data_IF_017865131791
#
_entry.id   IF_017865131791
#
_cell.length_a   1.000
_cell.length_b   1.000
_cell.length_c   1.000
_cell.angle_alpha   90.00
_cell.angle_beta   90.00
_cell.angle_gamma   90.00
#
_symmetry.space_group_name_H-M   'P 1'
#
loop_
_entity.id
_entity.type
_entity.pdbx_description
1 polymer ?
#
# COMPACT_ATOMS: atom_id res chain seq x y z
N UNK A 1 -13.54 -20.31 -32.92
CA UNK A 1 -14.37 -19.09 -33.73
C UNK A 1 -13.52 -18.03 -34.90
N UNK A 2 -13.29 -17.90 -35.80
CA UNK A 2 -12.96 -17.14 -36.73
C UNK A 2 -13.35 -15.28 -36.14
N UNK A 3 -12.72 -14.83 -35.23
CA UNK A 3 -12.88 -13.40 -35.10
C UNK A 3 -13.50 -12.86 -35.87
N UNK A 4 -14.50 -12.23 -36.19
CA UNK A 4 -15.41 -11.44 -36.93
C UNK A 4 -14.83 -9.96 -36.83
N UNK A 5 -14.11 -9.15 -37.43
CA UNK A 5 -14.15 -7.87 -37.64
C UNK A 5 -14.31 -6.76 -38.49
N UNK A 6 -15.53 -5.97 -37.52
CA UNK A 6 -15.87 -4.96 -37.83
C UNK A 6 -15.26 -3.67 -38.00
N UNK A 7 -15.45 -3.46 -39.61
CA UNK A 7 -15.08 -2.04 -39.81
C UNK A 7 -15.83 -0.73 -39.81
N UNK A 8 -16.50 0.36 -38.95
CA UNK A 8 -17.32 1.03 -39.50
C UNK A 8 -16.84 2.27 -40.47
N UNK A 9 -17.76 2.72 -40.66
CA UNK A 9 -17.47 3.46 -42.27
C UNK A 9 -18.20 4.98 -41.40
N UNK A 10 -16.97 6.06 -41.16
CA UNK A 10 -17.11 7.65 -40.78
C UNK A 10 -18.49 7.94 -41.89
N UNK A 11 -19.30 8.47 -41.15
CA UNK A 11 -20.39 9.31 -42.00
C UNK A 11 -21.05 8.56 -43.06
N UNK A 12 -21.07 7.71 -43.52
CA UNK A 12 -21.74 6.75 -44.35
C UNK A 12 -23.40 6.65 -44.27
N UNK A 13 -23.93 7.99 -44.99
CA UNK A 13 -25.32 8.23 -44.97
C UNK A 13 -26.05 8.76 -46.16
N UNK A 14 -26.16 7.79 -47.20
CA UNK A 14 -26.83 7.64 -48.16
C UNK A 14 -28.17 6.89 -48.85
N UNK A 15 -28.16 6.50 -50.05
CA UNK A 15 -29.56 6.36 -50.51
C UNK A 15 -28.96 5.08 -51.87
N UNK A 16 -29.98 4.00 -52.17
CA UNK A 16 -30.29 3.02 -52.48
C UNK A 16 -30.08 3.83 -54.08
N UNK A 17 -29.29 3.41 -55.32
CA UNK A 17 -29.04 3.60 -56.16
C UNK A 17 -30.09 2.88 -57.84
N UNK A 18 -30.17 1.49 -56.84
CA UNK A 18 -30.89 0.42 -57.86
C UNK A 18 -31.36 -0.22 -56.57
N UNK A 19 -33.27 -0.59 -56.94
CA UNK A 19 -34.01 -1.52 -56.38
C UNK A 19 -33.19 -2.73 -56.25
N UNK A 20 -32.98 -3.75 -54.76
CA UNK A 20 -32.56 -4.33 -54.49
C UNK A 20 -33.84 -5.80 -53.35
N UNK A 21 -33.87 -6.81 -54.54
CA UNK A 21 -34.91 -7.98 -53.54
C UNK A 21 -34.51 -8.84 -52.76
N UNK A 22 -34.89 -9.21 -51.83
CA UNK A 22 -34.52 -10.09 -50.31
C UNK A 22 -33.18 -11.01 -50.38
N UNK A 23 -33.16 -11.48 -51.55
CA UNK A 23 -32.10 -12.28 -51.97
C UNK A 23 -31.02 -11.84 -52.76
N UNK A 24 -30.75 -10.52 -53.31
CA UNK A 24 -29.81 -9.90 -53.28
C UNK A 24 -28.64 -9.85 -52.75
N UNK A 25 -27.44 -10.27 -53.17
CA UNK A 25 -26.09 -10.39 -53.08
C UNK A 25 -25.54 -8.90 -53.19
N UNK A 26 -25.88 -8.43 -53.94
CA UNK A 26 -25.24 -6.88 -53.99
C UNK A 26 -25.79 -5.85 -53.53
N UNK A 27 -25.74 -4.58 -53.29
CA UNK A 27 -26.07 -3.38 -53.30
C UNK A 27 -25.72 -2.13 -53.74
N UNK A 28 -26.03 -1.62 -54.63
CA UNK A 28 -25.35 -0.22 -55.52
C UNK A 28 -25.97 1.53 -54.61
N UNK A 29 -24.96 2.06 -54.16
CA UNK A 29 -25.59 3.14 -53.60
C UNK A 29 -25.43 4.46 -54.48
N UNK A 30 -25.96 5.09 -54.06
CA UNK A 30 -26.23 6.68 -54.75
C UNK A 30 -24.82 7.06 -54.60
N UNK A 31 -23.64 7.12 -53.35
CA UNK A 31 -22.48 7.58 -53.27
C UNK A 31 -21.41 6.83 -52.37
N UNK A 32 -20.06 6.79 -52.96
CA UNK A 32 -19.13 6.22 -52.20
C UNK A 32 -18.63 6.90 -51.10
N UNK A 33 -19.01 8.26 -50.38
CA UNK A 33 -18.21 9.06 -49.71
C UNK A 33 -18.63 8.02 -47.91
N UNK A 34 -17.34 8.20 -47.35
CA UNK A 34 -17.22 7.75 -46.21
C UNK A 34 -17.24 6.10 -46.07
N UNK A 35 -17.14 5.82 -47.07
CA UNK A 35 -16.70 4.08 -47.07
C UNK A 35 -15.75 3.58 -46.87
N UNK A 36 -15.02 2.92 -46.25
CA UNK A 36 -13.75 2.52 -45.50
C UNK A 36 -13.33 1.21 -46.52
N UNK A 37 -12.35 0.98 -46.81
CA UNK A 37 -11.54 0.04 -46.90
C UNK A 37 -11.73 -1.38 -45.95
N UNK A 38 -12.38 -2.30 -47.13
CA UNK A 38 -12.36 -3.98 -46.05
C UNK A 38 -11.16 -4.42 -46.55
N UNK A 39 -10.76 -5.68 -45.66
CA UNK A 39 -9.33 -6.41 -45.65
C UNK A 39 -9.58 -7.38 -44.66
N UNK A 40 -8.96 -8.79 -45.03
CA UNK A 40 -9.01 -9.81 -44.02
C UNK A 40 -10.07 -10.30 -43.76
N UNK A 41 -11.13 -10.56 -44.53
CA UNK A 41 -12.42 -11.03 -44.30
C UNK A 41 -12.78 -9.99 -43.07
N UNK A 42 -12.78 -8.62 -42.82
CA UNK A 42 -13.83 -7.73 -41.75
C UNK A 42 -14.89 -7.18 -42.90
N UNK A 43 -16.15 -6.90 -42.14
CA UNK A 43 -17.10 -6.57 -42.59
C UNK A 43 -17.31 -5.32 -41.85
N UNK A 44 -18.35 -4.55 -43.08
CA UNK A 44 -19.13 -3.16 -42.35
C UNK A 44 -20.79 -3.47 -42.02
N UNK A 45 -20.83 -3.11 -40.78
CA UNK A 45 -22.52 -2.79 -41.23
C UNK A 45 -23.55 -1.73 -41.62
N UNK A 46 -24.43 -2.11 -42.14
CA UNK A 46 -24.74 -1.50 -42.77
C UNK A 46 -26.44 -1.80 -42.51
N UNK A 47 -27.16 -0.13 -42.22
CA UNK A 47 -28.81 -0.41 -42.28
C UNK A 47 -29.45 0.18 -43.28
N UNK A 48 -30.17 -0.62 -43.48
CA UNK A 48 -31.02 -0.13 -44.91
C UNK A 48 -32.38 0.07 -44.28
N UNK A 49 -32.80 1.55 -44.55
CA UNK A 49 -34.40 1.85 -44.38
C UNK A 49 -35.64 2.68 -44.89
N UNK A 50 -36.26 2.45 -45.03
CA UNK A 50 -37.26 2.51 -45.58
C UNK A 50 -37.45 4.09 -46.09
N UNK A 51 -37.36 4.85 -46.80
CA UNK A 51 -37.62 6.15 -47.33
C UNK A 51 -39.03 6.81 -47.07
N UNK A 52 -40.08 5.73 -47.11
CA UNK A 52 -41.38 5.77 -47.25
C UNK A 52 -42.03 6.49 -45.71
N UNK A 53 -41.48 5.46 -45.07
CA UNK A 53 -42.05 5.33 -43.25
C UNK A 53 -40.81 5.46 -42.37
N UNK A 54 -40.03 4.90 -42.41
CA UNK A 54 -38.70 5.09 -41.81
C UNK A 54 -38.81 4.02 -40.66
N UNK A 55 -39.61 2.96 -40.72
CA UNK A 55 -40.11 2.30 -39.45
C UNK A 55 -39.30 0.85 -39.72
N UNK A 56 -39.43 0.27 -41.15
CA UNK A 56 -39.06 -0.84 -41.91
C UNK A 56 -37.07 -0.42 -42.06
N UNK A 57 -36.43 -1.56 -41.03
CA UNK A 57 -35.26 -1.53 -41.49
C UNK A 57 -34.75 -3.01 -41.43
N UNK A 58 -33.50 -3.23 -42.32
CA UNK A 58 -32.79 -4.24 -42.13
C UNK A 58 -31.17 -3.73 -41.87
N UNK A 59 -30.48 -4.84 -41.28
CA UNK A 59 -29.09 -5.01 -40.83
C UNK A 59 -28.06 -5.80 -41.53
N UNK A 60 -27.38 -5.46 -42.45
CA UNK A 60 -26.48 -6.22 -43.34
C UNK A 60 -25.03 -6.21 -43.54
N UNK A 61 -24.23 -7.20 -43.82
CA UNK A 61 -23.08 -7.24 -43.44
C UNK A 61 -22.53 -6.86 -44.47
N UNK A 62 -21.39 -5.79 -45.28
CA UNK A 62 -21.05 -5.55 -46.20
C UNK A 62 -19.48 -6.43 -45.99
N UNK A 63 -19.07 -7.28 -47.05
CA UNK A 63 -18.06 -7.72 -47.00
C UNK A 63 -16.76 -7.40 -48.21
N UNK A 64 -17.78 -6.22 -49.68
CA UNK A 64 -16.65 -6.12 -50.16
C UNK A 64 -17.18 -4.61 -50.70
N UNK A 65 -16.33 -4.04 -51.16
CA UNK A 65 -16.40 -2.88 -51.48
C UNK A 65 -16.26 -2.51 -52.94
N UNK A 66 -16.86 -1.95 -54.06
CA UNK A 66 -15.84 -1.50 -54.81
C UNK A 66 -16.84 -0.40 -55.60
N UNK A 67 -16.06 1.37 -55.54
CA UNK A 67 -17.40 1.93 -55.92
C UNK A 67 -17.98 2.38 -54.59
N UNK A 68 -19.30 2.44 -55.71
CA UNK A 68 -20.38 2.70 -54.57
C UNK A 68 -21.21 1.28 -54.70
N UNK A 69 -20.60 0.14 -55.52
CA UNK A 69 -21.27 -1.39 -55.06
C UNK A 69 -20.77 -2.11 -54.01
N UNK A 70 -21.39 -2.39 -53.50
CA UNK A 70 -21.28 -3.29 -52.34
C UNK A 70 -21.67 -5.26 -52.44
N UNK A 71 -21.02 -5.29 -51.68
CA UNK A 71 -21.25 -6.77 -51.90
C UNK A 71 -21.64 -7.57 -50.48
N UNK A 72 -22.74 -7.90 -50.04
CA UNK A 72 -23.45 -8.27 -48.64
C UNK A 72 -24.02 -9.36 -48.41
N UNK A 73 -24.16 -9.84 -47.49
CA UNK A 73 -24.51 -10.42 -46.51
C UNK A 73 -26.23 -9.97 -46.21
N UNK A 74 -27.05 -10.49 -46.10
CA UNK A 74 -28.57 -9.81 -46.06
C UNK A 74 -28.82 -10.20 -44.13
N UNK A 75 -30.45 -9.62 -44.07
CA UNK A 75 -30.71 -10.72 -42.59
C UNK A 75 -30.04 -10.92 -41.47
N UNK A 76 -29.18 -9.42 -41.11
CA UNK A 76 -28.41 -9.93 -39.87
C UNK A 76 -28.53 -9.52 -39.10
N UNK A 77 -28.06 -9.53 -37.28
CA UNK A 77 -28.76 -9.39 -36.52
C UNK A 77 -29.98 -9.62 -35.97
N UNK A 78 -30.53 -10.74 -36.61
CA UNK A 78 -31.95 -11.27 -36.45
C UNK A 78 -32.90 -10.35 -36.98
N UNK A 79 -32.52 -9.67 -38.29
CA UNK A 79 -33.47 -8.39 -38.94
C UNK A 79 -34.15 -9.22 -40.23
N UNK A 80 -34.97 -9.40 -41.01
CA UNK A 80 -35.36 -10.00 -41.99
C UNK A 80 -35.02 -9.65 -43.43
N UNK A 81 -34.46 -10.12 -44.59
CA UNK A 81 -34.04 -9.60 -45.42
C UNK A 81 -35.26 -9.26 -46.43
N UNK A 82 -35.64 -8.24 -46.87
CA UNK A 82 -37.12 -7.16 -47.30
C UNK A 82 -36.42 -7.37 -49.02
N UNK A 83 -37.02 -6.71 -49.69
CA UNK A 83 -37.62 -5.86 -51.16
C UNK A 83 -37.05 -4.43 -50.58
N UNK A 84 -35.86 -3.72 -51.40
CA UNK A 84 -35.58 -2.47 -51.16
C UNK A 84 -36.07 -1.59 -52.22
N UNK A 85 -36.41 -0.03 -52.56
CA UNK A 85 -36.61 0.50 -53.89
C UNK A 85 -35.54 1.34 -53.62
N UNK A 86 -35.45 1.91 -55.17
CA UNK A 86 -34.50 3.07 -55.42
C UNK A 86 -34.89 4.21 -54.46
N UNK A 87 -33.58 4.95 -54.18
CA UNK A 87 -33.25 5.91 -53.26
C UNK A 87 -34.05 5.75 -51.36
N UNK A 88 -34.19 4.60 -51.23
CA UNK A 88 -34.24 3.86 -49.63
C UNK A 88 -33.41 4.14 -49.45
N UNK A 89 -32.79 4.40 -47.74
CA UNK A 89 -32.05 5.31 -47.35
C UNK A 89 -30.82 4.05 -46.67
N UNK A 90 -29.70 3.95 -47.03
CA UNK A 90 -28.13 3.36 -46.61
C UNK A 90 -27.47 4.40 -45.82
N UNK A 91 -27.60 3.44 -44.32
CA UNK A 91 -26.17 4.71 -43.31
C UNK A 91 -25.88 3.56 -42.34
N UNK A 92 -24.06 3.89 -41.80
CA UNK A 92 -23.85 3.16 -41.37
C UNK A 92 -23.40 3.57 -40.02
N UNK A 93 -24.14 2.83 -39.02
CA UNK A 93 -23.90 2.97 -37.50
C UNK A 93 -23.66 1.85 -36.63
N UNK A 94 -23.12 2.50 -35.34
CA UNK A 94 -23.00 1.08 -34.31
C UNK A 94 -24.35 0.44 -34.33
N UNK A 95 -24.18 -1.34 -34.54
CA UNK A 95 -25.20 -1.93 -34.41
C UNK A 95 -25.01 -2.70 -32.81
N UNK A 96 -26.17 -3.73 -32.29
CA UNK A 96 -25.49 -4.31 -31.58
C UNK A 96 -24.98 -5.62 -31.46
N UNK A 97 -24.82 -6.17 -33.00
CA UNK A 97 -23.42 -6.56 -33.26
C UNK A 97 -22.15 -6.36 -33.38
N UNK A 98 -22.08 -5.02 -33.49
CA UNK A 98 -20.68 -4.17 -33.48
C UNK A 98 -20.48 -3.81 -32.17
N UNK A 99 -21.39 -4.05 -31.45
CA UNK A 99 -21.28 -3.42 -29.71
C UNK A 99 -20.74 -4.86 -28.78
N UNK A 100 -21.28 -5.81 -29.44
CA UNK A 100 -21.07 -7.13 -28.95
C UNK A 100 -19.69 -7.74 -28.80
N UNK A 101 -19.24 -6.71 -30.12
CA UNK A 101 -17.70 -7.31 -30.51
C UNK A 101 -16.65 -6.58 -29.39
N UNK A 102 -17.26 -5.31 -28.64
CA UNK A 102 -16.50 -4.75 -27.44
C UNK A 102 -16.91 -5.55 -26.38
N UNK A 103 -17.94 -5.89 -25.81
CA UNK A 103 -18.20 -6.06 -24.80
C UNK A 103 -18.51 -7.74 -24.55
N UNK A 104 -18.57 -8.74 -25.41
CA UNK A 104 -18.83 -10.01 -25.26
C UNK A 104 -20.58 -10.46 -25.70
N UNK A 105 -21.28 -9.50 -25.27
CA UNK A 105 -23.20 -9.76 -25.31
C UNK A 105 -23.60 -8.46 -25.50
N UNK A 106 -24.41 -8.66 -26.79
CA UNK A 106 -25.06 -7.18 -27.11
C UNK A 106 -26.17 -6.64 -25.97
N UNK A 107 -26.30 -7.32 -25.14
CA UNK A 107 -27.18 -6.88 -23.82
C UNK A 107 -26.80 -6.50 -22.80
N UNK A 108 -25.12 -6.45 -22.96
CA UNK A 108 -24.11 -6.09 -21.68
C UNK A 108 -24.35 -4.47 -22.07
N UNK A 109 -24.47 -3.63 -20.64
CA UNK A 109 -24.02 -2.32 -20.01
C UNK A 109 -22.31 -1.79 -20.91
N UNK A 110 -22.04 -0.67 -21.53
CA UNK A 110 -21.28 -0.35 -21.46
C UNK A 110 -20.16 -0.24 -21.11
N UNK A 111 -19.26 -1.38 -19.73
CA UNK A 111 -18.52 -1.43 -18.65
C UNK A 111 -17.23 -2.15 -19.33
N UNK A 112 -16.10 -1.61 -18.60
CA UNK A 112 -15.02 -1.65 -19.02
C UNK A 112 -14.35 -3.02 -17.66
N UNK A 113 -14.26 -4.27 -18.83
CA UNK A 113 -13.29 -5.28 -17.79
C UNK A 113 -12.00 -5.47 -17.21
N UNK A 114 -11.52 -5.80 -16.10
CA UNK A 114 -10.25 -6.24 -15.56
C UNK A 114 -9.53 -6.40 -16.68
N UNK A 115 -8.27 -5.49 -16.45
CA UNK A 115 -7.07 -5.23 -17.42
C UNK A 115 -6.17 -6.35 -17.03
N UNK A 116 -5.77 -7.21 -18.33
CA UNK A 116 -4.79 -8.90 -18.10
C UNK A 116 -3.78 -8.71 -18.90
N UNK A 117 -3.43 -7.62 -19.23
CA UNK A 117 -2.38 -6.72 -20.33
C UNK A 117 -1.82 -5.46 -20.51
N UNK A 118 -1.01 -5.22 -20.80
CA UNK A 118 -0.48 -3.76 -20.79
C UNK A 118 -1.00 -2.62 -22.01
N UNK A 119 -1.98 -2.63 -22.70
CA UNK A 119 -2.53 -1.76 -23.25
C UNK A 119 -3.86 -2.00 -23.28
N UNK A 120 -4.95 -2.32 -22.00
CA UNK A 120 -6.01 -2.30 -21.80
C UNK A 120 -6.37 -1.11 -20.94
N UNK A 121 -7.83 -0.95 -21.51
CA UNK A 121 -8.64 0.50 -20.02
C UNK A 121 -8.48 -0.53 -18.88
N UNK A 122 -8.58 0.93 -17.76
CA UNK A 122 -7.92 0.26 -16.87
C UNK A 122 -9.26 0.96 -15.55
N UNK A 123 -9.86 -0.13 -14.87
CA UNK A 123 -10.98 0.27 -13.84
C UNK A 123 -10.27 1.21 -12.88
N UNK A 124 -10.62 2.05 -12.69
CA UNK A 124 -9.95 3.27 -11.25
C UNK A 124 -9.56 2.10 -9.89
N UNK A 125 -10.65 1.52 -10.23
CA UNK A 125 -10.19 0.08 -8.74
C UNK A 125 -8.88 -0.16 -8.96
N UNK A 126 -8.46 -0.54 -10.05
CA UNK A 126 -7.40 -1.95 -10.23
C UNK A 126 -5.67 -0.73 -10.24
N UNK A 127 -6.16 0.78 -10.24
CA UNK A 127 -4.91 1.64 -11.00
C UNK A 127 -4.31 1.97 -9.26
N UNK A 128 -5.04 1.14 -7.83
CA UNK A 128 -4.32 1.04 -6.77
C UNK A 128 -3.80 -0.50 -6.31
N UNK A 129 -3.08 -0.79 -7.10
CA UNK A 129 -1.81 -1.95 -6.90
C UNK A 129 -0.79 -1.60 -7.40
N UNK A 130 0.22 -1.24 -6.63
CA UNK A 130 1.25 -1.72 -5.84
C UNK A 130 1.41 -0.78 -4.98
N UNK A 131 0.73 -0.77 -3.91
CA UNK A 131 1.05 0.45 -2.30
C UNK A 131 2.11 -0.46 -2.01
N UNK A 132 3.40 -0.15 -0.94
CA UNK A 132 3.79 -0.80 0.30
C UNK A 132 2.89 -0.81 1.63
N UNK A 133 2.56 -1.44 2.54
CA UNK A 133 1.76 -1.10 3.84
C UNK A 133 3.02 -0.07 4.77
N UNK A 134 2.24 1.03 4.53
CA UNK A 134 3.06 2.80 5.31
C UNK A 134 1.79 3.20 6.12
N UNK A 135 2.22 3.88 6.81
CA UNK A 135 1.93 5.26 8.20
C UNK A 135 2.49 6.44 7.20
N UNK A 136 1.84 7.56 7.26
CA UNK A 136 2.13 9.08 6.87
C UNK A 136 1.70 10.04 8.09
N UNK A 137 3.05 10.30 8.42
CA UNK A 137 2.11 11.39 9.62
C UNK A 137 1.62 10.59 10.92
N UNK A 138 2.36 9.67 11.43
CA UNK A 138 1.67 9.00 12.47
C UNK A 138 2.12 9.65 14.02
N UNK A 139 1.30 9.76 14.33
CA UNK A 139 1.26 10.33 16.18
C UNK A 139 0.26 9.90 16.94
N UNK A 140 1.18 9.35 18.43
CA UNK A 140 0.17 8.66 19.40
C UNK A 140 1.01 9.12 20.55
N UNK A 141 0.48 8.91 21.86
CA UNK A 141 0.52 9.23 23.09
C UNK A 141 -0.29 8.06 23.99
N UNK A 142 0.30 7.95 25.07
CA UNK A 142 -0.64 7.22 26.11
C UNK A 142 -1.79 8.59 26.31
N UNK A 143 -2.66 7.14 26.60
CA UNK A 143 -3.98 8.34 26.69
C UNK A 143 -4.16 8.88 28.27
N UNK A 144 -4.57 10.36 28.05
CA UNK A 144 -4.28 10.84 29.22
C UNK A 144 -5.16 10.51 30.55
N UNK A 145 -6.43 9.90 30.57
CA UNK A 145 -7.16 9.63 31.24
C UNK A 145 -6.92 7.64 31.97
N UNK A 146 -6.50 6.74 30.99
CA UNK A 146 -6.19 5.57 31.07
C UNK A 146 -4.41 5.34 30.91
N UNK A 147 -3.40 6.15 30.92
CA UNK A 147 -2.17 5.80 30.25
C UNK A 147 -1.34 4.72 30.72
N UNK A 148 -1.79 3.61 31.46
CA UNK A 148 -1.42 2.50 31.46
C UNK A 148 -1.76 1.37 30.61
N UNK A 149 -2.69 1.39 30.01
CA UNK A 149 -3.19 0.44 29.07
C UNK A 149 -4.29 0.68 27.72
N UNK A 150 -4.09 2.35 27.51
CA UNK A 150 -4.67 2.86 26.94
C UNK A 150 -4.01 3.57 26.08
N UNK A 151 -3.49 3.52 24.61
CA UNK A 151 -2.80 4.27 23.70
C UNK A 151 -3.48 4.92 22.90
N UNK A 152 -3.92 6.42 22.50
CA UNK A 152 -3.93 7.24 21.69
C UNK A 152 -3.07 7.70 20.05
N UNK A 153 -3.59 7.08 19.06
CA UNK A 153 -3.13 7.50 17.45
C UNK A 153 -4.04 7.78 16.78
N UNK A 154 -3.18 9.03 16.05
CA UNK A 154 -3.83 9.79 14.67
C UNK A 154 -2.56 9.44 13.77
N UNK A 155 -3.15 9.73 12.50
CA UNK A 155 -2.17 9.72 11.24
C UNK A 155 -2.82 10.68 9.91
N UNK A 156 -1.82 11.23 9.41
CA UNK A 156 -2.48 11.92 8.25
C UNK A 156 -3.02 11.13 6.90
N UNK A 157 -2.05 9.43 6.66
CA UNK A 157 -2.84 9.05 5.76
C UNK A 157 -2.57 7.43 6.32
N UNK A 158 -2.80 6.61 5.68
CA UNK A 158 -2.38 5.05 5.70
C UNK A 158 -2.65 4.11 4.91
N UNK A 159 -1.76 3.21 4.38
CA UNK A 159 -2.49 1.89 3.42
C UNK A 159 -2.06 1.00 3.76
N UNK A 160 -3.27 0.12 4.24
CA UNK A 160 -3.86 -1.84 4.26
C UNK A 160 -3.44 -2.45 3.33
N UNK A 161 -3.11 -3.66 3.13
CA UNK A 161 -3.22 -4.57 2.45
C UNK A 161 -3.73 -5.62 2.96
N UNK A 162 -4.91 -6.40 2.04
CA UNK A 162 -4.86 -7.53 2.23
C UNK A 162 -4.42 -8.89 1.76
N UNK A 163 -4.84 -10.17 2.21
CA UNK A 163 -3.58 -11.68 2.04
C UNK A 163 -3.89 -11.54 0.18
N UNK A 164 -4.78 -10.98 -0.19
CA UNK A 164 -4.65 -11.35 -2.02
C UNK A 164 -3.78 -10.12 -2.54
N UNK A 165 -3.35 -8.70 -2.11
CA UNK A 165 -2.65 -7.95 -2.27
C UNK A 165 -3.29 -6.69 -2.98
N UNK A 166 -4.60 -6.43 -2.35
CA UNK A 166 -5.44 -5.63 -2.34
C UNK A 166 -5.09 -4.25 -1.36
N UNK A 167 -5.16 -3.30 -1.84
CA UNK A 167 -4.77 -1.87 -1.27
C UNK A 167 -5.81 -1.16 -0.83
N UNK A 168 -5.60 -0.92 0.51
CA UNK A 168 -6.82 0.26 1.02
C UNK A 168 -6.18 1.35 1.72
N UNK A 169 -6.53 2.28 1.04
CA UNK A 169 -5.71 3.78 2.11
C UNK A 169 -7.48 4.46 2.37
N UNK A 170 -6.44 5.05 3.62
CA UNK A 170 -7.23 6.07 4.49
C UNK A 170 -6.72 7.27 4.47
N UNK A 171 -6.87 8.37 4.27
CA UNK A 171 -6.55 10.01 4.69
C UNK A 171 -7.51 10.87 5.82
N UNK A 172 -6.37 11.81 6.25
CA UNK A 172 -7.41 12.24 7.67
C UNK A 172 -7.48 11.33 9.07
N UNK A 173 -6.95 10.80 9.55
CA UNK A 173 -7.15 9.46 10.63
C UNK A 173 -7.36 10.51 11.76
N UNK A 174 -8.23 10.71 11.89
CA UNK A 174 -8.27 11.20 13.62
C UNK A 174 -8.21 10.53 14.82
N UNK A 175 -7.55 11.40 15.76
CA UNK A 175 -7.38 10.34 16.94
C UNK A 175 -8.31 8.94 17.68
N UNK A 176 -7.75 8.28 17.65
CA UNK A 176 -8.79 6.94 18.12
C UNK A 176 -7.86 6.25 19.38
N UNK A 177 -8.68 5.66 20.29
CA UNK A 177 -7.65 4.77 21.12
C UNK A 177 -7.82 3.52 21.01
N UNK A 178 -6.63 2.83 21.38
CA UNK A 178 -6.70 1.15 20.80
C UNK A 178 -6.38 1.09 22.67
N UNK A 179 -7.34 -0.03 23.31
CA UNK A 179 -6.97 -0.47 24.86
C UNK A 179 -6.59 -1.83 24.98
N UNK A 180 -5.47 -1.79 25.09
CA UNK A 180 -4.37 -3.30 25.70
C UNK A 180 -5.47 -4.62 26.56
N UNK A 181 -6.42 -3.73 27.27
CA UNK A 181 -6.71 -4.24 28.20
C UNK A 181 -8.17 -5.22 28.14
N UNK A 182 -8.73 -4.90 26.62
CA UNK A 182 -9.92 -5.10 25.99
C UNK A 182 -9.21 -6.70 25.17
N UNK A 183 -10.03 -7.39 25.68
CA UNK A 183 -9.71 -8.78 25.09
C UNK A 183 -10.10 -9.18 24.07
N UNK A 184 -9.85 -9.85 22.70
CA UNK A 184 -10.15 -9.80 21.89
C UNK A 184 -9.93 -11.26 20.66
N UNK A 185 -10.33 -11.13 19.36
CA UNK A 185 -9.78 -10.63 18.19
C UNK A 185 -11.28 -9.50 18.71
N UNK A 186 -10.83 -7.86 18.48
CA UNK A 186 -11.52 -6.96 18.58
C UNK A 186 -11.03 -5.51 18.25
N UNK A 187 -12.20 -4.66 17.93
CA UNK A 187 -11.42 -3.23 16.92
C UNK A 187 -11.20 -2.49 18.54
N UNK A 188 -9.86 -2.21 18.15
CA UNK A 188 -9.75 -0.83 19.11
C UNK A 188 -9.39 -1.84 20.93
N UNK A 189 -8.72 -2.98 20.81
CA UNK A 189 -8.67 -3.76 21.24
C UNK A 189 -7.79 -4.95 20.94
N UNK A 190 -7.39 -5.86 21.84
CA UNK A 190 -6.38 -6.92 21.68
C UNK A 190 -6.92 -7.92 20.27
N UNK A 191 -5.52 -8.49 19.72
CA UNK A 191 -6.05 -9.15 18.27
C UNK A 191 -6.29 -10.97 19.19
N UNK A 192 -6.25 -11.28 20.44
CA UNK A 192 -6.10 -12.05 21.05
C UNK A 192 -6.99 -12.20 22.08
N UNK A 193 -7.95 -12.99 22.47
CA UNK A 193 -8.34 -13.26 24.02
C UNK A 193 -7.51 -13.44 25.50
N UNK A 194 -6.04 -13.98 25.26
CA UNK A 194 -5.51 -14.06 26.75
C UNK A 194 -4.58 -12.70 26.57
N UNK A 195 -4.18 -12.22 27.63
CA UNK A 195 -3.22 -11.60 27.89
C UNK A 195 -1.94 -11.24 27.43
N UNK A 196 -1.46 -10.15 26.65
CA UNK A 196 -0.52 -10.20 26.31
C UNK A 196 0.36 -10.46 26.99
N UNK A 197 1.87 -11.30 27.48
CA UNK A 197 2.58 -11.61 28.04
C UNK A 197 3.15 -10.52 28.97
N UNK A 198 3.55 -10.31 30.11
CA UNK A 198 4.60 -9.14 30.86
C UNK A 198 5.47 -9.11 30.32
N UNK A 199 6.65 -8.28 30.17
CA UNK A 199 7.73 -7.75 29.99
C UNK A 199 8.07 -8.31 28.10
N UNK A 200 7.19 -7.58 27.48
CA UNK A 200 7.25 -8.19 25.97
C UNK A 200 6.87 -6.50 24.87
N UNK A 201 7.18 -6.97 23.94
CA UNK A 201 6.79 -5.66 22.92
C UNK A 201 5.48 -6.20 22.04
N UNK A 202 4.82 -4.78 22.39
CA UNK A 202 3.40 -4.91 21.78
C UNK A 202 2.89 -4.41 20.05
N UNK A 203 2.51 -5.00 19.18
CA UNK A 203 2.30 -4.31 18.31
C UNK A 203 1.49 -3.55 17.91
N UNK A 204 1.29 -2.31 17.16
CA UNK A 204 -0.27 -1.86 16.46
C UNK A 204 -0.12 -1.63 15.49
N UNK A 205 -1.53 -2.29 14.78
CA UNK A 205 -1.53 -1.64 13.13
C UNK A 205 -2.89 -1.28 13.06
N UNK A 206 -2.97 -0.81 11.98
CA UNK A 206 -4.43 -0.16 11.32
C UNK A 206 -5.00 -1.26 10.68
N UNK A 207 -6.34 -1.35 10.96
CA UNK A 207 -6.99 -2.46 10.07
C UNK A 207 -8.01 -1.69 9.47
N UNK A 208 -8.68 -2.55 8.39
CA UNK A 208 -9.56 -2.20 7.47
C UNK A 208 -10.66 -3.09 7.34
N UNK A 209 -11.73 -3.34 7.74
CA UNK A 209 -13.27 -3.85 6.83
C UNK A 209 -13.77 -3.54 5.75
N UNK A 210 -13.75 -3.87 4.26
CA UNK A 210 -14.19 -3.72 3.13
C UNK A 210 -15.57 -3.86 3.03
N UNK A 211 -16.41 -4.63 4.06
CA UNK A 211 -17.61 -4.84 3.90
C UNK A 211 -18.54 -3.82 4.16
N UNK A 212 -18.28 -3.29 5.71
CA UNK A 212 -18.87 -2.20 6.52
C UNK A 212 -17.71 -0.73 6.05
N UNK A 213 -16.82 -0.91 5.55
CA UNK A 213 -15.72 0.75 4.87
C UNK A 213 -15.80 0.81 6.54
N UNK A 214 -15.06 0.28 7.04
CA UNK A 214 -14.44 1.00 8.65
C UNK A 214 -13.30 0.18 8.78
N UNK A 215 -12.97 1.49 9.72
CA UNK A 215 -11.08 1.61 9.77
C UNK A 215 -11.38 1.36 11.57
N UNK A 216 -10.26 0.63 12.18
CA UNK A 216 -9.74 0.53 13.46
C UNK A 216 -8.73 0.46 13.66
N UNK A 217 -8.20 0.32 14.71
CA UNK A 217 -6.57 -0.18 15.82
C UNK A 217 -6.71 -1.41 15.72
N UNK A 218 -5.66 -1.85 15.84
CA UNK A 218 -5.51 -3.26 17.20
C UNK A 218 -4.34 -3.55 17.43
N UNK A 219 -4.12 -4.04 18.71
CA UNK A 219 -3.01 -4.76 19.40
C UNK A 219 -2.62 -5.86 19.14
N UNK A 220 -1.41 -6.65 19.11
CA UNK A 220 -0.76 -7.58 18.61
C UNK A 220 0.33 -8.00 18.93
N UNK A 221 0.65 -9.31 19.33
CA UNK A 221 1.98 -9.75 20.09
C UNK A 221 2.80 -10.29 18.34
N UNK A 222 1.82 -10.28 17.39
CA UNK A 222 2.84 -10.55 16.49
C UNK A 222 3.83 -9.58 15.38
N UNK A 223 5.10 -10.10 15.68
CA UNK A 223 5.70 -9.26 14.46
C UNK A 223 4.97 -8.91 13.36
N UNK A 224 5.49 -7.86 12.47
CA UNK A 224 4.89 -7.37 10.90
C UNK A 224 4.91 -8.27 10.14
N UNK A 225 5.74 -9.21 10.35
CA UNK A 225 6.34 -10.66 9.29
C UNK A 225 5.03 -11.15 9.10
N UNK A 226 4.35 -10.97 10.03
CA UNK A 226 3.00 -12.36 10.02
C UNK A 226 1.77 -11.38 10.15
N UNK A 227 1.69 -11.00 10.83
CA UNK A 227 0.44 -9.68 11.02
C UNK A 227 -0.41 -10.03 12.23
N UNK A 228 -1.32 -9.15 12.79
CA UNK A 228 -2.69 -9.70 13.53
C UNK A 228 -3.50 -10.70 13.24
N UNK A 229 -4.18 -11.13 14.44
CA UNK A 229 -5.44 -11.86 13.96
C UNK A 229 -6.61 -10.92 13.86
N UNK A 230 -7.21 -11.11 12.48
CA UNK A 230 -8.16 -10.07 12.60
C UNK A 230 -9.43 -10.00 12.89
N UNK A 231 -10.58 -9.25 13.90
CA UNK A 231 -11.59 -9.35 13.75
C UNK A 231 -12.81 -9.81 12.57
N UNK A 232 -13.90 -10.47 12.94
CA UNK A 232 -14.41 -11.08 11.58
C UNK A 232 -15.02 -9.61 10.70
N UNK A 233 -14.94 -10.01 10.02
CA UNK A 233 -15.18 -8.77 8.44
C UNK A 233 -13.67 -8.13 8.33
N UNK A 234 -12.97 -8.05 8.70
CA UNK A 234 -11.35 -7.22 8.61
C UNK A 234 -10.89 -7.80 7.98
N UNK A 235 -10.11 -7.17 6.97
CA UNK A 235 -9.13 -8.20 5.48
C UNK A 235 -7.62 -7.96 5.46
N UNK A 236 -7.81 -6.54 5.49
CA UNK A 236 -7.05 -5.41 6.00
C UNK A 236 -5.98 -4.98 6.93
N UNK A 237 -4.47 -4.84 6.84
CA UNK A 237 -4.13 -4.14 7.85
C UNK A 237 -2.61 -3.43 7.17
N UNK A 238 -2.37 -2.41 8.05
CA UNK A 238 -0.70 -1.78 7.92
C UNK A 238 -0.32 -1.71 9.42
N UNK A 239 0.66 -1.75 8.95
CA UNK A 239 1.90 -1.96 10.98
C UNK A 239 2.16 -0.20 11.40
N UNK A 240 1.99 -0.18 12.32
CA UNK A 240 2.11 1.72 12.60
C UNK A 240 3.05 1.89 13.87
N UNK A 241 3.17 0.82 14.63
CA UNK A 241 4.17 0.93 15.53
C UNK A 241 4.33 0.14 16.42
N UNK A 242 5.08 0.11 17.65
CA UNK A 242 5.38 -1.10 18.98
C UNK A 242 5.55 0.25 20.10
N UNK A 243 4.86 -0.33 21.07
CA UNK A 243 4.83 -0.16 22.45
C UNK A 243 5.56 -1.24 23.21
N UNK A 244 6.55 -0.86 24.30
CA UNK A 244 7.38 -1.13 25.52
C UNK A 244 6.06 -2.08 26.50
N UNK A 245 5.51 -3.40 26.45
CA UNK A 245 4.56 -3.46 27.75
C UNK A 245 5.52 -4.71 28.72
N UNK A 246 5.61 -3.45 30.14
CA UNK A 246 6.70 -3.68 30.90
C UNK A 246 6.23 -5.60 31.82
N UNK A 247 7.29 -5.18 33.13
CA UNK A 247 6.39 -6.40 33.87
C UNK A 247 5.35 -6.29 34.26
N UNK A 248 4.88 -5.21 34.86
CA UNK A 248 3.46 -4.68 35.46
C UNK A 248 2.24 -5.28 34.41
N UNK A 249 2.56 -5.14 33.25
CA UNK A 249 1.56 -5.85 32.46
C UNK A 249 0.66 -3.94 31.75
N UNK A 250 1.88 -3.06 32.07
CA UNK A 250 1.84 -1.21 31.72
C UNK A 250 2.32 -1.29 30.51
N UNK A 251 1.48 -0.31 29.80
CA UNK A 251 2.38 0.78 28.31
C UNK A 251 3.43 1.34 29.37
N UNK A 252 4.44 1.36 28.96
CA UNK A 252 5.86 2.29 29.21
C UNK A 252 6.02 3.71 28.33
N UNK A 253 5.87 4.77 29.42
CA UNK A 253 4.82 5.84 28.70
C UNK A 253 5.88 6.23 27.57
N UNK A 254 5.76 6.85 26.39
CA UNK A 254 6.07 6.96 25.51
C UNK A 254 5.34 8.12 24.41
N UNK A 255 6.24 8.71 23.27
CA UNK A 255 5.38 9.33 22.24
C UNK A 255 5.82 8.72 21.22
N UNK A 256 4.77 8.64 19.92
CA UNK A 256 5.33 8.37 18.49
C UNK A 256 5.09 9.27 17.64
N UNK A 257 5.82 9.29 17.13
CA UNK A 257 6.27 10.81 15.84
C UNK A 257 6.87 9.78 14.45
N UNK A 258 5.90 9.36 13.53
CA UNK A 258 6.21 9.03 12.65
C UNK A 258 6.55 7.34 12.66
N UNK A 259 7.46 6.97 12.29
CA UNK A 259 8.70 5.87 12.72
C UNK A 259 9.07 5.52 14.03
N UNK A 260 9.70 6.85 15.28
CA UNK A 260 9.92 7.00 15.82
C UNK A 260 8.57 7.02 17.27
N UNK A 261 9.78 5.99 18.20
CA UNK A 261 9.13 5.74 19.46
C UNK A 261 10.12 6.44 20.40
N UNK A 262 9.67 7.36 21.29
CA UNK A 262 10.64 8.02 22.41
C UNK A 262 9.73 7.81 23.95
N UNK A 263 10.67 7.24 24.60
CA UNK A 263 10.22 7.12 25.78
C UNK A 263 10.00 8.50 26.95
N UNK A 264 9.14 8.19 27.38
CA UNK A 264 8.82 9.85 28.35
C UNK A 264 8.95 9.20 29.68
N UNK A 265 10.41 9.19 30.03
CA UNK A 265 10.46 9.27 31.62
C UNK A 265 11.49 10.05 32.33
N UNK A 266 10.99 10.26 33.67
CA UNK A 266 10.97 11.45 34.42
C UNK A 266 12.21 11.84 34.91
N UNK A 267 13.65 10.69 34.83
CA UNK A 267 14.40 10.47 35.71
C UNK A 267 15.30 9.61 34.86
N UNK A 268 16.77 10.37 34.68
CA UNK A 268 18.07 9.39 34.01
C UNK A 268 18.07 8.11 35.22
N UNK A 269 18.40 7.24 34.09
CA UNK A 269 19.01 6.07 35.13
C UNK A 269 18.01 4.88 34.69
N UNK A 270 16.60 4.82 34.39
CA UNK A 270 15.40 3.59 34.64
C UNK A 270 15.40 3.11 33.27
N UNK A 271 15.90 3.39 31.68
CA UNK A 271 16.28 2.48 31.00
C UNK A 271 17.70 2.02 30.59
N UNK A 272 18.89 2.48 31.57
CA UNK A 272 20.06 2.13 32.06
C UNK A 272 20.50 0.53 30.90
N UNK A 273 20.87 0.03 29.97
CA UNK A 273 21.23 -0.74 29.83
C UNK A 273 23.07 -1.05 30.12
N UNK A 274 23.63 -0.52 30.38
CA UNK A 274 25.23 -0.67 30.80
C UNK A 274 25.76 0.74 31.90
N UNK A 275 25.96 0.17 33.07
CA UNK A 275 26.28 0.89 33.85
C UNK A 275 28.01 1.20 34.62
N UNK A 276 28.19 2.16 34.35
CA UNK A 276 30.10 2.18 34.50
C UNK A 276 31.00 1.35 33.59
N UNK A 277 30.96 1.02 32.67
CA UNK A 277 31.71 0.33 31.74
C UNK A 277 32.93 0.50 31.18
N UNK A 278 33.65 -0.40 31.13
CA UNK A 278 35.68 0.19 31.35
C UNK A 278 35.80 -0.55 30.24
N UNK A 279 35.05 -1.60 29.23
CA UNK A 279 35.89 -2.44 28.45
C UNK A 279 36.26 -2.08 27.03
N UNK A 280 37.72 -2.55 27.12
CA UNK A 280 38.75 -2.08 26.29
C UNK A 280 38.47 -2.52 24.47
N UNK A 281 38.19 -3.68 24.89
CA UNK A 281 37.86 -4.30 23.75
C UNK A 281 36.25 -4.24 23.21
N UNK A 282 35.68 -4.53 22.13
CA UNK A 282 34.19 -4.24 21.66
C UNK A 282 33.74 -5.18 21.75
N UNK A 283 32.96 -4.96 22.88
CA UNK A 283 31.76 -5.94 23.90
C UNK A 283 30.27 -5.42 23.55
N UNK A 284 29.56 -6.48 23.54
CA UNK A 284 27.91 -6.25 23.35
C UNK A 284 27.18 -5.83 24.29
N UNK A 285 26.43 -4.59 24.65
CA UNK A 285 25.55 -4.59 24.99
C UNK A 285 23.81 -4.78 24.64
N UNK A 286 22.96 -5.27 25.50
CA UNK A 286 21.93 -5.83 25.11
C UNK A 286 20.62 -4.53 25.11
N UNK A 287 19.79 -4.22 24.89
CA UNK A 287 18.67 -3.54 24.58
C UNK A 287 17.78 -4.21 24.69
N UNK A 288 17.29 -5.62 24.71
CA UNK A 288 16.36 -6.10 24.59
C UNK A 288 15.44 -5.62 25.19
N UNK A 289 15.65 -5.22 26.24
CA UNK A 289 14.37 -4.77 27.14
C UNK A 289 13.72 -3.42 26.96
N UNK A 290 14.35 -2.83 26.07
CA UNK A 290 14.29 -1.40 25.78
C UNK A 290 13.78 -1.06 24.54
N UNK A 291 14.18 -2.29 23.31
CA UNK A 291 14.46 -1.94 21.63
C UNK A 291 13.93 -3.09 21.76
N UNK A 292 12.69 -2.84 20.53
CA UNK A 292 12.23 -5.03 20.45
C UNK A 292 12.37 -4.88 18.83
N UNK A 293 12.23 -6.47 18.77
CA UNK A 293 13.17 -7.18 17.97
C UNK A 293 12.98 -6.77 16.46
N UNK A 294 11.61 -5.89 15.60
CA UNK A 294 11.65 -5.28 14.40
C UNK A 294 12.29 -3.93 14.74
N UNK A 295 12.93 -3.21 15.53
CA UNK A 295 13.68 -1.93 15.58
C UNK A 295 14.76 -1.99 14.76
N UNK A 296 14.89 -0.95 13.61
CA UNK A 296 15.58 -0.74 12.81
C UNK A 296 17.02 -0.03 13.63
N UNK A 297 16.81 0.84 14.44
CA UNK A 297 17.72 1.82 15.63
C UNK A 297 17.14 1.78 16.54
N UNK A 298 18.03 1.73 17.37
CA UNK A 298 17.50 2.29 18.90
C UNK A 298 18.49 3.83 19.14
N UNK A 299 17.80 4.91 20.29
CA UNK A 299 17.87 5.95 20.66
C UNK A 299 18.83 5.27 21.71
N UNK A 300 19.58 6.12 21.48
CA UNK A 300 20.68 5.84 22.73
C UNK A 300 21.55 7.06 23.42
N UNK A 301 21.53 6.88 24.89
CA UNK A 301 22.40 8.13 25.42
C UNK A 301 23.55 7.52 26.00
N UNK A 302 25.30 7.99 25.48
CA UNK A 302 25.97 7.91 26.49
C UNK A 302 26.06 8.53 27.29
N UNK A 303 26.30 8.20 28.50
CA UNK A 303 26.99 9.28 29.72
C UNK A 303 28.30 8.67 29.85
N UNK A 304 28.97 9.69 30.23
CA UNK A 304 30.97 9.23 30.16
C UNK A 304 31.07 9.98 31.80
N UNK A 305 31.60 9.31 32.36
CA UNK A 305 32.05 9.82 33.83
C UNK A 305 33.59 9.73 33.86
N UNK A 306 34.49 10.41 34.63
CA UNK A 306 36.06 10.19 34.63
C UNK A 306 36.24 11.20 36.04
N UNK A 307 37.61 10.45 36.87
CA UNK A 307 37.60 11.58 38.03
C UNK A 307 39.11 11.44 37.80
N UNK A 308 40.24 12.49 37.39
CA UNK A 308 41.27 12.50 38.12
C UNK A 308 42.34 12.06 36.75
N UNK A 309 42.24 11.99 35.65
CA UNK A 309 42.73 11.49 34.20
C UNK A 309 42.88 12.34 33.35
N UNK A 310 44.34 12.10 32.84
CA UNK A 310 44.75 13.53 31.98
C UNK A 310 44.40 12.63 30.42
N UNK A 311 44.64 11.75 30.25
CA UNK A 311 43.90 11.12 29.36
C UNK A 311 43.06 11.16 28.66
N UNK A 312 41.77 11.61 27.78
CA UNK A 312 40.62 11.57 27.25
C UNK A 312 40.18 10.01 27.42
N UNK A 313 39.22 9.71 28.07
CA UNK A 313 37.98 8.67 27.81
C UNK A 313 37.68 8.94 26.73
N UNK A 314 37.55 8.26 25.83
CA UNK A 314 36.94 8.06 24.38
C UNK A 314 35.77 6.49 24.62
N UNK A 315 34.60 7.40 24.29
CA UNK A 315 33.96 6.25 23.81
C UNK A 315 33.83 5.73 22.57
N UNK A 316 33.62 4.56 21.93
CA UNK A 316 33.13 4.14 20.57
C UNK A 316 32.13 2.98 21.01
N UNK A 317 31.30 3.49 20.09
CA UNK A 317 30.12 2.46 19.63
C UNK A 317 29.67 2.19 18.00
N UNK A 318 29.32 0.93 17.80
CA UNK A 318 29.08 0.53 16.75
C UNK A 318 27.79 -0.48 16.54
N UNK A 319 27.13 -0.83 15.41
CA UNK A 319 26.43 -1.77 15.07
C UNK A 319 26.91 -3.31 15.31
N UNK A 320 26.13 -4.44 16.16
CA UNK A 320 26.75 -5.31 16.99
C UNK A 320 26.74 -6.09 15.60
N UNK A 321 28.13 -7.19 15.62
CA UNK A 321 28.28 -7.84 14.32
C UNK A 321 29.32 -6.98 13.06
N UNK A 322 29.48 -6.03 13.51
CA UNK A 322 30.46 -5.09 12.24
C UNK A 322 31.86 -5.89 12.23
N UNK A 323 32.03 -5.57 10.50
CA UNK A 323 33.05 -6.73 10.24
C UNK A 323 34.70 -5.62 10.10
N UNK A 324 34.23 -4.14 10.09
CA UNK A 324 35.43 -3.08 9.74
C UNK A 324 35.90 -2.96 10.91
N UNK A 325 37.39 -3.15 11.29
CA UNK A 325 38.08 -3.14 12.53
C UNK A 325 38.31 -0.91 12.41
N UNK A 326 38.06 -0.63 13.43
CA UNK A 326 37.99 0.85 13.58
C UNK A 326 37.20 1.69 13.33
N UNK A 327 36.35 1.55 12.30
CA UNK A 327 34.97 2.40 11.88
C UNK A 327 34.25 1.92 13.06
N UNK A 328 33.45 3.39 13.97
CA UNK A 328 32.51 3.29 14.73
C UNK A 328 31.55 4.55 14.13
N UNK A 329 30.63 4.51 14.27
CA UNK A 329 29.02 5.04 14.07
C UNK A 329 29.46 6.21 15.16
N UNK A 330 29.71 5.85 15.75
CA UNK A 330 29.62 7.44 17.06
C UNK A 330 31.08 7.11 17.93
N UNK A 331 31.49 7.95 18.25
CA UNK A 331 32.59 8.33 19.41
C UNK A 331 32.17 9.86 20.29
N UNK A 332 32.31 9.58 21.30
CA UNK A 332 32.35 11.07 22.22
C UNK A 332 33.38 10.66 23.49
N UNK A 333 33.83 11.68 23.56
CA UNK A 333 35.36 11.65 25.11
C UNK A 333 34.60 13.15 26.10
N UNK A 334 35.62 12.69 26.91
CA UNK A 334 35.62 13.55 28.19
C UNK A 334 37.23 13.79 28.35
N UNK A 335 37.43 14.62 29.25
CA UNK A 335 38.89 14.81 29.33
C UNK A 335 38.76 15.60 30.88
N UNK A 336 39.68 15.24 31.60
CA UNK A 336 39.51 16.49 32.92
C UNK A 336 40.98 16.46 33.61
N UNK A 337 41.51 17.29 33.92
CA UNK A 337 42.77 17.42 35.04
C UNK A 337 42.56 17.74 36.07
N UNK A 338 42.62 16.33 37.05
CA UNK A 338 42.60 16.74 38.95
C UNK A 338 40.68 16.68 39.50
N UNK A 339 40.10 16.93 38.87
CA UNK A 339 38.56 16.94 38.53
C UNK A 339 37.86 15.89 38.19
N UNK A 340 36.40 15.98 38.30
CA UNK A 340 35.48 15.09 37.58
C UNK A 340 34.79 15.56 36.53
N UNK A 341 34.82 14.82 35.86
CA UNK A 341 34.32 15.04 33.75
C UNK A 341 33.13 14.18 34.10
N UNK A 342 32.06 15.11 33.53
CA UNK A 342 31.31 14.80 32.34
C UNK A 342 30.90 14.81 31.32
N UNK A 343 30.44 14.30 30.10
CA UNK A 343 29.90 13.98 28.96
C UNK A 343 28.43 13.39 28.34
N UNK A 344 27.62 13.86 28.02
CA UNK A 344 26.35 13.36 27.52
C UNK A 344 26.75 13.56 25.68
N UNK A 345 26.26 12.51 25.32
CA UNK A 345 25.75 12.12 23.75
C UNK A 345 24.80 11.66 23.61
N UNK A 346 23.73 12.39 22.83
CA UNK A 346 22.44 11.41 22.30
C UNK A 346 22.97 11.15 21.06
N UNK A 347 22.83 9.84 20.11
CA UNK A 347 22.81 9.24 19.45
C UNK A 347 21.85 8.53 18.78
N UNK A 348 21.67 7.30 17.72
CA UNK A 348 20.87 6.41 17.22
C UNK A 348 22.14 5.31 16.78
N UNK A 349 21.83 4.15 16.95
CA UNK A 349 22.39 3.00 16.15
C UNK A 349 21.72 2.24 15.63
N UNK A 350 22.02 1.81 14.25
CA UNK A 350 21.52 0.43 13.60
C UNK A 350 21.64 -0.60 14.69
N UNK A 351 19.95 -1.46 14.59
CA UNK A 351 20.05 -2.41 15.16
C UNK A 351 20.03 -3.70 14.64
N UNK A 352 19.86 -4.90 15.17
CA UNK A 352 20.07 -6.09 14.05
C UNK A 352 18.88 -7.26 15.01
N UNK A 353 18.28 -7.79 14.53
CA UNK A 353 17.43 -9.12 15.08
C UNK A 353 18.15 -9.41 17.01
N UNK A 354 19.32 -8.79 16.72
CA UNK A 354 20.23 -9.39 18.16
C UNK A 354 19.83 -8.38 19.39
N UNK A 355 19.30 -7.23 19.14
CA UNK A 355 19.07 -5.89 20.00
C UNK A 355 19.91 -5.57 20.81
N UNK A 356 21.45 -5.26 20.14
CA UNK A 356 22.33 -5.26 20.83
C UNK A 356 23.11 -4.29 19.79
N UNK A 357 24.24 -3.22 20.64
CA UNK A 357 25.16 -2.73 19.81
C UNK A 357 26.63 -3.46 20.96
N UNK A 358 27.64 -2.98 20.24
CA UNK A 358 29.06 -2.44 21.02
C UNK A 358 29.41 -1.83 20.84
N UNK A 359 30.34 -1.91 22.15
CA UNK A 359 30.97 -0.61 22.50
C UNK A 359 32.67 -0.87 23.23
N UNK A 360 33.27 -0.14 23.16
CA UNK A 360 34.65 -0.05 24.01
C UNK A 360 35.06 1.46 24.24
N UNK A 361 36.01 1.23 24.90
CA UNK A 361 36.86 2.53 25.53
C UNK A 361 37.95 2.55 25.41
N UNK A 362 38.70 3.20 24.96
CA UNK A 362 40.01 3.07 24.63
C UNK A 362 41.09 3.11 25.52
N UNK A 363 40.67 3.74 26.68
CA UNK A 363 41.59 3.38 28.00
C UNK A 363 40.42 3.09 28.79
N UNK A 364 40.75 2.25 30.05
CA UNK A 364 40.27 1.68 31.46
C UNK A 364 40.63 3.04 32.82
N UNK A 365 38.95 3.96 32.41
CA UNK A 365 39.09 4.85 33.55
C UNK A 365 39.53 4.35 34.81
N UNK A 366 40.12 5.06 35.84
CA UNK A 366 40.61 5.06 37.65
C UNK A 366 39.39 4.65 38.05
N UNK A 367 38.68 5.94 38.19
CA UNK A 367 37.21 6.02 38.36
C UNK A 367 35.97 6.13 37.03
N UNK A 368 35.03 6.23 37.35
CA UNK A 368 33.89 6.02 36.46
C UNK A 368 33.52 5.24 35.47
N UNK A 369 33.50 5.40 34.14
CA UNK A 369 33.40 4.70 32.83
C UNK A 369 32.10 5.19 31.67
N UNK A 370 31.48 4.33 30.87
CA UNK A 370 30.41 4.30 30.61
C UNK A 370 29.41 4.15 30.83
N UNK A 371 28.05 5.24 31.01
CA UNK A 371 26.64 4.02 30.92
C UNK A 371 25.95 4.57 29.26
N UNK A 372 25.25 3.43 29.34
CA UNK A 372 23.87 3.56 28.38
C UNK A 372 22.49 3.39 28.47
N UNK A 373 21.96 4.27 28.25
CA UNK A 373 19.96 4.15 28.25
C UNK A 373 19.90 4.68 26.66
N UNK A 374 18.55 3.59 27.16
CA UNK A 374 18.00 3.43 25.78
C UNK A 374 16.63 4.03 26.04
N UNK A 375 16.47 5.44 25.35
CA UNK A 375 15.57 6.88 25.19
C UNK A 375 14.35 6.00 24.08
N UNK A 376 14.50 5.65 23.51
CA UNK A 376 13.57 4.85 22.36
C UNK A 376 13.81 3.95 21.25
N UNK A 377 13.12 3.75 20.29
CA UNK A 377 13.51 3.18 18.95
C UNK A 377 13.08 3.44 17.52
N UNK A 378 13.48 3.22 16.24
CA UNK A 378 12.82 3.65 15.04
C UNK A 378 12.38 2.02 15.02
N UNK A 379 11.10 1.86 14.33
CA UNK A 379 10.83 0.91 13.31
C UNK A 379 10.22 0.59 11.86
N UNK A 380 10.41 -0.02 11.16
CA UNK A 380 10.05 0.25 9.46
C UNK A 380 8.36 0.09 9.61
N UNK A 381 8.01 1.37 9.40
CA UNK A 381 6.30 1.25 9.42
C UNK A 381 5.98 1.89 8.01
N UNK A 382 6.87 2.24 7.40
CA UNK A 382 7.18 2.78 6.25
C UNK A 382 6.48 4.02 6.50
N UNK A 383 6.52 4.90 7.19
CA UNK A 383 7.06 6.72 7.67
C UNK A 383 8.67 6.74 7.32
N UNK A 384 8.94 8.22 6.89
CA UNK A 384 10.38 8.41 7.00
C UNK A 384 10.09 9.85 7.64
#
# INVERSE_FOLDING_TARGET
>A
MATITFIPGNNVNTTLAAAASSSATTLTLASSAGLPTLSGGAQMPLTLNDAATGAIYEIVYVTAITGATLTVVRAQEGTTAQNWNIGDFAFCAPTAGTVAQVNGNPANQFQIANATASNQAVALGQTFTTGARRMMGLRGNVNASTPLTQFDLSADACVAIDSSGRAYAQYGITTSTVNLALAGPIVNGRDQSAAFTASTFVHIYRIYNPTSNTWGWIASAALPTVGPTLPTGYTAWAYSTTLNWNASSNIVPCFVEGAQVVYDLADAGVNRVLTNGTATSMTAVACSGYAPPNAIRALIIALMAMVGNVTPLVCYVRRTGSTTTGQNVVSSSVQVNGATGQSTNWTDIPMNSSQSFDYRVNVSPSSGGVSFEVRGFIVANGDS
#
